data_IF_729507188073
#
_entry.id   IF_729507188073
#
_cell.length_a   1.000
_cell.length_b   1.000
_cell.length_c   1.000
_cell.angle_alpha   90.00
_cell.angle_beta   90.00
_cell.angle_gamma   90.00
#
_symmetry.space_group_name_H-M   'P 1'
#
loop_
_entity.id
_entity.type
_entity.pdbx_description
1 polymer ?
#
# COMPACT_ATOMS: atom_id res chain seq x y z
N UNK A 1 9.67 4.07 -10.14
CA UNK A 1 9.62 4.77 -9.02
C UNK A 1 9.55 4.50 -7.33
N UNK A 2 10.22 5.11 -6.75
CA UNK A 2 10.20 4.70 -5.44
C UNK A 2 9.18 5.13 -4.21
N UNK A 3 8.92 6.28 -4.62
CA UNK A 3 7.87 7.18 -3.95
C UNK A 3 6.58 6.73 -3.24
N UNK A 4 5.78 5.22 -3.67
CA UNK A 4 4.95 5.03 -3.68
C UNK A 4 4.71 3.84 -2.80
N UNK A 5 3.60 4.26 -1.91
CA UNK A 5 3.00 3.63 -0.64
C UNK A 5 1.71 3.30 -1.25
N UNK A 6 1.26 2.13 -0.44
CA UNK A 6 -0.17 1.35 -0.64
C UNK A 6 -0.59 0.18 0.47
N UNK A 7 -1.65 -0.04 -0.04
CA UNK A 7 -2.44 -1.30 1.21
C UNK A 7 -3.43 -1.93 -0.20
N UNK A 8 -3.57 -3.02 -0.04
CA UNK A 8 -4.23 -4.45 -0.11
C UNK A 8 -5.30 -4.25 0.71
N UNK A 9 -6.70 -4.38 0.02
CA UNK A 9 -7.87 -4.72 1.09
C UNK A 9 -8.65 -5.62 0.38
N UNK A 10 -9.31 -6.37 1.44
CA UNK A 10 -10.39 -7.68 0.89
C UNK A 10 -11.20 -8.40 1.72
N UNK A 11 -12.53 -8.13 1.76
CA UNK A 11 -13.35 -8.36 2.53
C UNK A 11 -13.82 -9.92 2.63
N UNK A 12 -14.40 -10.36 3.65
CA UNK A 12 -14.86 -11.78 3.89
C UNK A 12 -15.47 -12.27 2.55
N UNK A 13 -15.15 -13.45 1.96
CA UNK A 13 -16.30 -14.04 1.02
C UNK A 13 -15.80 -13.51 -0.36
N UNK A 14 -14.57 -12.26 -0.51
CA UNK A 14 -13.93 -12.33 -1.53
C UNK A 14 -15.09 -11.00 -2.75
N UNK A 15 -16.27 -10.32 -1.54
CA UNK A 15 -17.28 -9.98 -1.96
C UNK A 15 -16.82 -8.15 -2.52
N UNK A 16 -15.62 -7.48 -1.80
CA UNK A 16 -14.88 -6.17 -2.23
C UNK A 16 -13.32 -6.89 -2.25
N UNK A 17 -13.02 -5.54 -3.31
CA UNK A 17 -11.50 -5.50 -3.18
C UNK A 17 -11.12 -4.11 -3.80
N UNK A 18 -10.21 -3.88 -2.59
CA UNK A 18 -9.46 -2.38 -2.48
C UNK A 18 -8.09 -2.30 -2.42
N UNK A 19 -7.57 -1.13 -3.18
CA UNK A 19 -6.15 -0.67 -2.80
C UNK A 19 -6.37 1.04 -2.59
N UNK A 20 -5.76 1.34 -1.93
CA UNK A 20 -5.72 2.82 -1.35
C UNK A 20 -3.91 2.89 -1.39
N UNK A 21 -3.41 3.69 -2.23
CA UNK A 21 -1.96 4.33 -2.59
C UNK A 21 -2.01 5.48 -2.53
N UNK A 22 -0.37 6.12 -1.90
CA UNK A 22 -0.39 7.49 -2.99
C UNK A 22 1.29 7.68 -2.88
N UNK A 23 1.09 8.80 -3.26
CA UNK A 23 2.83 9.35 -2.76
C UNK A 23 2.59 10.84 -2.36
N UNK A 24 3.53 12.13 -2.03
CA UNK A 24 3.49 12.64 -1.15
C UNK A 24 2.46 13.65 -1.78
N UNK A 25 2.06 13.41 -3.27
CA UNK A 25 1.50 14.64 -4.03
C UNK A 25 -0.62 14.11 -4.41
N UNK A 26 -0.57 12.55 -4.49
CA UNK A 26 -1.68 12.23 -5.10
C UNK A 26 -2.02 11.00 -4.00
N UNK A 27 -3.40 10.83 -3.48
CA UNK A 27 -3.71 10.02 -3.04
C UNK A 27 -4.95 9.14 -3.99
N UNK A 28 -5.35 8.12 -3.91
CA UNK A 28 -6.17 7.52 -4.65
C UNK A 28 -6.02 6.28 -4.25
N UNK A 29 -7.51 5.72 -4.19
CA UNK A 29 -8.48 5.08 -3.89
C UNK A 29 -9.28 3.90 -4.60
N UNK A 30 -9.19 2.53 -4.94
CA UNK A 30 -9.66 2.04 -5.81
C UNK A 30 -10.91 1.12 -5.19
N UNK A 31 -11.93 0.99 -5.62
CA UNK A 31 -12.86 -0.35 -5.11
C UNK A 31 -13.10 -1.18 -6.20
N UNK A 32 -13.33 -1.96 -5.92
CA UNK A 32 -14.20 -3.07 -7.32
C UNK A 32 -14.97 -4.35 -6.16
N UNK A 33 -16.12 -3.66 -6.48
CA UNK A 33 -17.23 -5.06 -6.27
C UNK A 33 -18.53 -4.96 -7.07
N UNK A 34 -20.11 -5.78 -6.93
CA UNK A 34 -20.57 -6.37 -7.10
C UNK A 34 -22.07 -5.02 -6.51
N UNK A 35 -22.40 -4.38 -6.91
CA UNK A 35 -23.96 -3.61 -6.61
C UNK A 35 -24.87 -5.09 -5.66
N UNK A 36 -24.94 -5.75 -6.21
CA UNK A 36 -25.02 -7.43 -5.30
C UNK A 36 -24.41 -7.78 -4.41
N UNK A 37 -24.65 -7.32 -2.55
CA UNK A 37 -23.25 -7.36 -2.06
C UNK A 37 -23.08 -8.68 -1.64
N UNK A 38 -23.90 -9.21 -1.94
CA UNK A 38 -23.91 -10.78 -1.43
C UNK A 38 -22.39 -11.58 -2.53
N UNK A 39 -22.24 -11.11 -3.76
CA UNK A 39 -21.63 -12.06 -5.03
C UNK A 39 -20.38 -11.49 -4.57
N UNK A 40 -20.05 -13.36 -4.73
CA UNK A 40 -18.34 -12.71 -4.69
C UNK A 40 -17.74 -12.43 -5.81
N UNK A 41 -16.72 -11.52 -5.79
CA UNK A 41 -15.70 -11.93 -7.26
C UNK A 41 -15.11 -12.62 -7.39
N UNK A 42 -14.26 -13.65 -6.42
CA UNK A 42 -13.78 -14.84 -6.70
C UNK A 42 -11.85 -14.20 -6.79
N UNK A 43 -12.11 -12.66 -6.41
CA UNK A 43 -10.39 -11.82 -6.43
C UNK A 43 -10.39 -11.59 -5.31
N UNK A 44 -9.36 -10.93 -5.62
CA UNK A 44 -8.20 -10.02 -3.66
C UNK A 44 -7.88 -8.88 -4.43
N UNK A 45 -7.98 -8.23 -3.79
CA UNK A 45 -7.46 -6.56 -3.86
C UNK A 45 -6.19 -6.41 -4.82
N UNK A 46 -5.11 -7.34 -4.42
CA UNK A 46 -3.79 -7.43 -5.17
C UNK A 46 -4.31 -7.48 -6.90
N UNK A 47 -5.21 -8.88 -7.18
CA UNK A 47 -5.88 -8.84 -8.49
C UNK A 47 -6.78 -7.99 -9.01
N UNK A 48 -7.74 -7.24 -8.66
CA UNK A 48 -8.65 -7.43 -9.24
C UNK A 48 -8.43 -5.00 -8.64
N UNK A 49 -8.03 -4.68 -7.88
CA UNK A 49 -8.00 -3.17 -7.81
C UNK A 49 -6.51 -2.72 -7.71
N UNK A 50 -5.79 -3.09 -7.45
CA UNK A 50 -4.29 -2.92 -7.62
C UNK A 50 -3.93 -2.55 -9.34
N UNK A 51 -4.33 -3.18 -9.88
CA UNK A 51 -3.97 -2.91 -11.36
C UNK A 51 -4.52 -1.41 -11.35
N UNK A 52 -6.21 -1.08 -11.90
CA UNK A 52 -6.64 -0.32 -12.28
C UNK A 52 -6.25 0.83 -11.18
N UNK A 53 -5.35 1.19 -10.06
CA UNK A 53 -4.83 1.99 -9.25
C UNK A 53 -3.50 2.50 -10.31
N UNK A 54 -2.39 1.10 -10.68
CA UNK A 54 -1.57 1.18 -11.31
C UNK A 54 -1.40 2.01 -12.30
N UNK A 55 -2.86 1.59 -13.19
CA UNK A 55 -2.73 2.45 -14.41
C UNK A 55 -2.89 3.92 -14.40
N UNK A 56 -4.17 4.00 -13.09
CA UNK A 56 -4.42 5.76 -12.92
C UNK A 56 -3.13 6.09 -12.71
N UNK A 57 -2.26 5.60 -11.23
CA UNK A 57 -1.12 6.49 -11.40
C UNK A 57 -0.07 6.23 -12.06
N UNK A 58 0.23 5.70 -13.35
CA UNK A 58 0.96 5.56 -14.38
C UNK A 58 0.54 6.83 -15.40
N UNK A 59 -0.46 7.24 -14.87
CA UNK A 59 -0.85 8.38 -15.88
C UNK A 59 -0.84 9.66 -15.17
N UNK A 60 -1.52 9.34 -14.14
CA UNK A 60 -1.33 11.09 -13.35
C UNK A 60 0.14 11.20 -12.76
N UNK A 61 0.86 10.33 -13.07
CA UNK A 61 2.27 10.61 -12.67
C UNK A 61 3.40 10.47 -13.46
N UNK A 62 2.96 10.67 -14.85
CA UNK A 62 3.95 10.03 -16.15
C UNK A 62 4.99 11.36 -15.61
N UNK A 63 4.56 12.34 -16.03
CA UNK A 63 5.89 13.84 -15.80
C UNK A 63 5.93 14.73 -14.56
N UNK A 64 5.62 13.45 -13.44
CA UNK A 64 5.94 14.35 -12.05
C UNK A 64 6.77 13.43 -11.19
N UNK A 65 7.77 14.63 -11.15
CA UNK A 65 9.21 14.16 -10.07
C UNK A 65 8.21 12.93 -9.01
N UNK A 66 9.59 12.68 -8.72
CA UNK A 66 9.42 11.57 -7.69
C UNK A 66 9.31 12.18 -6.30
N UNK A 67 8.51 12.46 -5.48
CA UNK A 67 8.38 12.87 -4.32
C UNK A 67 8.04 11.94 -3.17
N UNK A 68 9.71 11.66 -2.44
CA UNK A 68 9.33 11.04 -1.22
C UNK A 68 9.11 11.80 0.00
N UNK A 69 8.35 11.08 1.08
CA UNK A 69 8.37 11.91 2.25
C UNK A 69 9.71 12.41 3.07
N UNK A 70 10.30 13.38 3.21
CA UNK A 70 11.42 13.60 4.41
C UNK A 70 11.30 12.90 5.58
N UNK A 71 12.17 12.41 6.16
CA UNK A 71 12.38 12.07 7.52
C UNK A 71 11.85 12.95 8.55
N UNK A 72 10.85 13.28 9.26
CA UNK A 72 11.21 14.22 10.65
C UNK A 72 11.91 14.24 11.22
N UNK A 73 12.22 15.45 11.73
CA UNK A 73 13.40 14.91 12.90
C UNK A 73 12.58 14.42 13.84
N UNK A 74 14.03 13.86 14.87
CA UNK A 74 13.43 13.28 15.88
C UNK A 74 13.48 11.68 16.11
N UNK A 75 13.28 11.15 14.19
CA UNK A 75 13.46 9.79 14.40
C UNK A 75 14.54 9.05 14.49
N UNK A 76 14.67 8.36 14.67
CA UNK A 76 15.79 7.19 15.14
C UNK A 76 16.54 6.12 14.16
N UNK A 77 17.12 5.39 14.74
CA UNK A 77 17.37 4.08 13.29
C UNK A 77 18.02 3.23 14.49
N UNK A 78 17.71 2.18 14.58
CA UNK A 78 18.20 1.04 16.43
C UNK A 78 18.16 -0.22 15.31
N UNK A 79 18.93 -1.22 15.80
CA UNK A 79 18.82 -2.83 15.71
C UNK A 79 17.79 -3.20 16.36
N UNK A 80 16.55 -3.68 16.09
CA UNK A 80 15.86 -4.57 16.22
C UNK A 80 16.40 -6.12 16.68
N UNK A 81 15.63 -6.41 17.28
CA UNK A 81 15.36 -8.34 16.80
C UNK A 81 14.55 -8.59 16.65
N UNK A 82 14.12 -9.31 15.24
CA UNK A 82 13.15 -9.81 14.69
C UNK A 82 11.96 -10.55 15.56
N UNK A 83 12.53 -11.40 16.43
CA UNK A 83 11.48 -12.33 17.34
C UNK A 83 10.77 -11.29 18.43
N UNK A 84 11.20 -10.37 18.73
CA UNK A 84 10.14 -9.81 20.36
C UNK A 84 10.48 -8.18 19.70
N UNK A 85 10.84 -7.89 18.80
CA UNK A 85 10.56 -6.17 18.41
C UNK A 85 10.98 -5.42 19.38
N UNK A 86 12.53 -5.81 20.17
CA UNK A 86 13.22 -4.73 20.69
C UNK A 86 14.56 -4.36 20.40
N UNK A 87 15.19 -3.86 21.02
CA UNK A 87 16.30 -3.40 20.78
C UNK A 87 17.55 -5.01 21.10
N UNK A 88 18.20 -5.43 19.90
CA UNK A 88 19.10 -6.27 19.70
C UNK A 88 20.13 -6.14 20.64
N UNK A 89 20.51 -7.00 21.39
CA UNK A 89 21.58 -7.03 21.70
C UNK A 89 22.74 -7.09 20.56
N UNK A 90 24.09 -6.56 21.86
CA UNK A 90 25.21 -6.35 20.66
C UNK A 90 25.71 -7.70 20.04
N UNK A 91 26.04 -8.92 20.48
CA UNK A 91 26.01 -10.03 19.90
C UNK A 91 24.59 -11.00 19.82
N UNK A 92 23.49 -10.18 19.16
CA UNK A 92 22.63 -11.03 18.39
C UNK A 92 22.90 -10.80 16.50
N UNK A 93 23.12 -12.43 16.43
CA UNK A 93 23.45 -12.18 14.57
C UNK A 93 22.13 -11.15 14.00
#
# INVERSE_FOLDING_TARGET
RTDLAGKTGTTNKQVDAWFSGFNSHIEATVWVGFDDSGRSLHEYGAQAALPIWIQFMKSALQNMPEATMPRPPGIVTVRIDPRNGLLANPDQP
#
